data_IF_919815967349
#
_entry.id   IF_919815967349
#
_cell.length_a   1.000
_cell.length_b   1.000
_cell.length_c   1.000
_cell.angle_alpha   90.00
_cell.angle_beta   90.00
_cell.angle_gamma   90.00
#
_symmetry.space_group_name_H-M   'P 1'
#
loop_
_entity.id
_entity.type
_entity.pdbx_description
1 polymer ?
#
# COMPACT_ATOMS: atom_id res chain seq x y z
N UNK A 1 0.96 3.92 6.68
CA UNK A 1 0.38 4.47 6.61
C UNK A 1 1.57 5.84 5.77
N UNK A 2 1.08 6.06 4.46
CA UNK A 2 1.87 6.94 3.57
C UNK A 2 0.70 8.31 3.33
N UNK A 3 0.98 9.73 3.31
CA UNK A 3 0.40 10.62 2.94
C UNK A 3 1.09 11.47 1.66
N UNK A 4 -0.07 11.54 0.89
CA UNK A 4 0.05 12.37 -0.25
C UNK A 4 -0.68 13.92 -0.09
N UNK A 5 0.03 14.89 0.43
CA UNK A 5 -0.19 16.60 0.35
C UNK A 5 -0.38 17.45 -1.02
N UNK A 6 -1.75 17.13 -1.19
CA UNK A 6 -2.16 17.63 -3.22
C UNK A 6 -2.33 18.50 -2.96
N UNK A 7 -2.34 19.30 -4.28
CA UNK A 7 -3.01 20.98 -4.36
C UNK A 7 -2.04 22.22 -3.95
N UNK A 8 -0.26 21.37 -3.71
CA UNK A 8 0.86 22.36 -3.73
C UNK A 8 0.94 23.55 -4.76
N UNK A 9 0.62 23.64 -5.65
CA UNK A 9 0.46 24.21 -6.57
C UNK A 9 -0.42 25.72 -6.69
N UNK A 10 -1.32 25.32 -5.81
CA UNK A 10 -2.24 26.51 -5.45
C UNK A 10 -1.80 27.27 -3.87
N UNK A 11 -2.32 28.72 -4.07
CA UNK A 11 -1.58 29.91 -2.87
C UNK A 11 -2.49 28.95 -1.74
N UNK A 12 -1.54 29.32 -0.96
CA UNK A 12 -1.89 28.38 0.51
C UNK A 12 -0.85 28.50 1.89
N UNK A 13 -0.75 27.43 2.61
CA UNK A 13 -0.15 27.03 3.50
C UNK A 13 1.16 26.12 3.05
N UNK A 14 2.90 26.84 3.57
CA UNK A 14 3.60 26.07 3.03
C UNK A 14 3.80 25.00 3.65
N UNK A 15 5.07 23.70 2.95
CA UNK A 15 4.85 22.74 3.48
C UNK A 15 5.71 22.34 4.56
N UNK A 16 6.29 23.11 4.66
CA UNK A 16 6.34 22.61 6.63
C UNK A 16 5.79 23.43 7.91
N UNK A 17 4.82 23.94 7.06
CA UNK A 17 3.54 23.95 8.17
C UNK A 17 2.44 23.58 8.16
N UNK A 18 2.56 22.77 6.99
CA UNK A 18 1.52 21.73 6.58
C UNK A 18 1.77 20.21 7.48
N UNK A 19 3.36 20.09 7.41
CA UNK A 19 3.75 18.62 8.07
C UNK A 19 3.88 19.22 9.48
N UNK A 20 3.99 20.43 9.79
CA UNK A 20 3.67 20.15 11.89
C UNK A 20 2.42 20.26 11.87
N UNK A 21 1.27 20.85 11.54
CA UNK A 21 0.20 20.17 11.48
C UNK A 21 -0.01 19.19 11.28
N UNK A 22 0.72 18.01 10.89
CA UNK A 22 0.10 16.77 10.80
C UNK A 22 0.33 16.01 11.49
N UNK A 23 1.77 16.85 12.37
CA UNK A 23 2.22 16.17 13.54
C UNK A 23 1.93 16.52 14.57
N UNK A 24 1.03 17.52 14.97
CA UNK A 24 0.84 18.35 16.43
C UNK A 24 -1.07 17.34 15.85
N UNK A 25 -1.53 17.07 14.84
CA UNK A 25 -2.64 16.91 14.89
C UNK A 25 -3.11 15.49 15.13
N UNK A 26 -2.10 14.83 14.46
CA UNK A 26 -2.35 13.36 14.21
C UNK A 26 -1.26 12.17 14.59
N UNK A 27 -0.26 13.33 15.38
CA UNK A 27 0.89 11.98 16.21
C UNK A 27 2.30 12.37 15.31
N UNK A 28 3.24 12.73 16.40
CA UNK A 28 4.74 12.42 15.89
C UNK A 28 4.67 11.37 14.47
N UNK A 29 5.90 11.83 13.89
CA UNK A 29 6.55 10.90 12.86
C UNK A 29 6.24 11.25 11.41
N UNK A 30 5.51 12.02 11.24
CA UNK A 30 5.48 12.72 9.80
C UNK A 30 6.78 13.34 9.05
N UNK A 31 7.15 12.85 8.33
CA UNK A 31 8.28 13.12 7.67
C UNK A 31 8.37 13.60 5.73
N UNK A 32 8.81 14.19 5.44
CA UNK A 32 8.87 14.89 4.52
C UNK A 32 9.80 14.09 3.61
N UNK A 33 9.17 13.48 2.65
CA UNK A 33 10.21 12.27 1.70
C UNK A 33 10.77 12.93 0.82
N UNK A 34 10.22 13.98 0.01
CA UNK A 34 10.69 14.65 -0.78
C UNK A 34 12.07 16.16 -0.77
N UNK A 35 11.63 15.83 0.88
CA UNK A 35 13.04 16.68 1.34
C UNK A 35 14.44 16.46 1.13
N UNK A 36 15.49 17.55 0.72
CA UNK A 36 16.65 17.06 0.76
C UNK A 36 17.25 15.78 1.78
N UNK A 37 18.15 14.57 1.16
CA UNK A 37 18.30 13.48 2.33
C UNK A 37 18.97 14.11 3.50
N UNK A 38 19.55 14.86 3.55
CA UNK A 38 20.22 15.07 4.78
C UNK A 38 19.55 15.81 5.80
N UNK A 39 18.29 16.45 5.60
CA UNK A 39 17.25 17.21 6.29
C UNK A 39 16.42 16.49 6.73
N UNK A 40 16.10 14.95 5.79
CA UNK A 40 15.13 14.03 6.12
C UNK A 40 15.28 13.17 6.72
N UNK A 41 16.99 12.68 6.75
CA UNK A 41 17.84 11.85 7.65
C UNK A 41 17.31 12.54 9.58
N UNK A 42 17.62 13.56 9.22
CA UNK A 42 17.76 14.51 10.52
C UNK A 42 16.55 14.07 11.13
N UNK A 43 15.17 14.47 10.11
CA UNK A 43 13.75 14.47 10.70
C UNK A 43 13.67 13.22 11.16
N UNK A 44 14.02 11.91 10.33
CA UNK A 44 14.11 10.20 10.24
C UNK A 44 14.55 10.32 11.76
N UNK A 45 15.45 10.49 11.75
CA UNK A 45 16.60 10.26 13.54
C UNK A 45 15.74 10.48 14.69
N UNK A 46 14.83 11.69 14.52
CA UNK A 46 13.94 12.26 15.59
C UNK A 46 12.88 10.90 16.06
N UNK A 47 11.99 10.40 15.27
CA UNK A 47 11.22 9.52 15.04
C UNK A 47 11.24 8.22 15.35
N UNK A 48 12.72 7.62 15.70
CA UNK A 48 12.57 5.99 15.87
C UNK A 48 14.05 6.56 16.84
N UNK A 49 14.43 5.53 18.03
CA UNK A 49 15.75 5.64 18.55
C UNK A 49 16.63 4.49 17.79
N UNK A 50 16.40 3.79 17.52
CA UNK A 50 17.36 2.50 16.31
C UNK A 50 17.29 3.52 14.88
N UNK A 51 16.63 4.78 14.42
CA UNK A 51 17.19 5.71 13.84
C UNK A 51 18.25 6.58 13.80
N UNK A 52 18.21 7.17 15.32
CA UNK A 52 18.83 8.43 16.19
C UNK A 52 19.96 7.80 16.27
N UNK A 53 20.21 6.17 16.55
CA UNK A 53 21.09 5.74 17.19
C UNK A 53 22.41 5.43 15.62
N UNK A 54 21.60 5.02 15.04
CA UNK A 54 22.18 5.04 12.92
C UNK A 54 22.81 6.15 12.67
N UNK A 55 21.84 6.92 13.06
CA UNK A 55 22.41 8.60 12.58
C UNK A 55 23.79 8.81 12.87
N UNK A 56 23.79 9.14 14.44
CA UNK A 56 24.67 8.89 15.42
C UNK A 56 26.30 8.14 14.95
N UNK A 57 26.06 7.02 14.88
CA UNK A 57 27.51 6.30 14.17
C UNK A 57 27.69 6.28 13.01
N UNK A 58 27.06 6.22 11.92
CA UNK A 58 27.23 6.29 10.35
C UNK A 58 26.90 7.62 9.60
N UNK A 59 26.30 8.85 10.77
CA UNK A 59 26.40 9.95 10.21
C UNK A 59 25.13 9.71 9.14
N UNK A 60 24.22 8.73 8.03
CA UNK A 60 23.16 8.78 7.52
C UNK A 60 22.77 7.51 7.52
N UNK A 61 21.50 7.42 7.13
CA UNK A 61 20.39 6.34 7.14
C UNK A 61 20.12 5.90 5.63
N UNK A 62 20.15 4.52 6.16
CA UNK A 62 20.04 3.52 4.77
C UNK A 62 18.23 3.55 4.57
N UNK A 63 18.21 2.89 3.30
CA UNK A 63 16.83 2.05 3.12
C UNK A 63 16.43 1.00 4.22
N UNK A 64 17.55 0.28 4.34
CA UNK A 64 17.17 -0.85 5.47
C UNK A 64 16.88 -0.30 6.57
N UNK A 65 17.33 0.78 7.09
CA UNK A 65 17.11 1.49 8.31
C UNK A 65 15.74 1.94 8.37
N UNK A 66 15.27 2.66 7.27
CA UNK A 66 14.12 3.54 7.38
C UNK A 66 12.94 2.32 7.27
N UNK A 67 13.03 1.51 6.50
CA UNK A 67 11.85 0.67 6.01
C UNK A 67 10.94 -0.12 7.50
N UNK A 68 12.29 -0.60 8.16
CA UNK A 68 11.56 -1.41 9.46
C UNK A 68 10.78 0.05 10.54
N UNK A 69 11.36 0.99 9.81
CA UNK A 69 10.47 2.29 11.03
C UNK A 69 9.05 2.45 10.85
N UNK A 70 9.15 2.54 9.20
CA UNK A 70 8.06 2.99 8.72
C UNK A 70 7.01 1.62 9.19
N UNK A 71 7.46 0.46 8.64
CA UNK A 71 6.84 -0.72 9.13
C UNK A 71 6.00 -1.07 10.29
N UNK A 72 7.36 -0.67 11.63
CA UNK A 72 6.17 -0.69 12.73
C UNK A 72 5.51 1.12 13.17
N UNK A 73 5.36 1.83 11.58
CA UNK A 73 4.65 3.20 12.11
C UNK A 73 5.03 3.76 13.15
N UNK A 74 6.56 3.86 12.86
CA UNK A 74 6.96 5.06 13.85
C UNK A 74 7.56 6.19 12.92
N UNK A 75 7.63 5.91 11.77
CA UNK A 75 7.78 6.80 10.28
C UNK A 75 6.23 6.92 9.70
N UNK A 76 5.88 7.81 8.96
CA UNK A 76 4.64 8.35 8.26
C UNK A 76 5.43 9.29 7.09
N UNK A 77 5.77 7.91 6.00
CA UNK A 77 6.20 9.27 4.47
C UNK A 77 5.30 10.01 4.29
N UNK A 78 5.81 11.24 4.40
CA UNK A 78 4.64 12.44 3.03
C UNK A 78 5.57 12.98 2.39
N UNK A 79 4.87 12.76 1.10
CA UNK A 79 5.11 14.16 -0.26
C UNK A 79 3.68 14.78 -0.60
N UNK A 80 4.54 15.78 -0.89
CA UNK A 80 3.76 17.16 -1.15
C UNK A 80 3.79 17.13 -2.83
N UNK A 81 2.59 17.48 -3.27
CA UNK A 81 2.55 17.81 -4.87
C UNK A 81 1.39 18.35 -5.40
N UNK A 82 0.99 18.18 -6.68
CA UNK A 82 0.10 18.47 -7.25
C UNK A 82 -0.71 17.50 -8.26
N UNK A 83 -1.10 16.28 -8.02
CA UNK A 83 -1.77 15.48 -8.95
C UNK A 83 -2.29 15.66 -10.30
N UNK A 84 -3.28 16.66 -10.18
CA UNK A 84 -3.43 17.04 -11.54
C UNK A 84 -2.65 17.36 -12.83
N UNK A 85 -0.92 17.66 -11.81
CA UNK A 85 -0.06 17.90 -12.92
C UNK A 85 0.59 17.01 -13.00
N UNK A 86 0.89 15.76 -12.36
CA UNK A 86 1.82 14.89 -11.69
C UNK A 86 3.12 15.07 -11.24
N UNK A 87 3.25 16.44 -10.99
CA UNK A 87 3.73 17.25 -10.14
C UNK A 87 3.80 16.50 -8.51
N UNK A 88 4.76 15.26 -8.14
CA UNK A 88 4.89 14.74 -7.18
C UNK A 88 4.37 13.61 -7.02
N UNK A 89 3.83 13.04 -8.09
CA UNK A 89 3.16 11.70 -8.20
C UNK A 89 4.26 10.70 -8.37
N UNK A 90 5.45 10.76 -9.10
CA UNK A 90 6.52 10.01 -9.57
C UNK A 90 7.26 9.67 -8.21
N UNK A 91 7.54 10.30 -7.36
CA UNK A 91 8.04 10.65 -6.31
C UNK A 91 7.24 9.46 -5.25
N UNK A 92 6.02 10.01 -5.03
CA UNK A 92 5.10 8.63 -4.52
C UNK A 92 5.23 7.57 -4.57
N UNK A 93 5.15 7.55 -6.05
CA UNK A 93 4.86 6.23 -6.42
C UNK A 93 6.49 5.24 -6.27
N UNK A 94 7.31 5.57 -6.37
CA UNK A 94 8.41 5.30 -6.07
C UNK A 94 9.02 5.07 -4.77
N UNK A 95 8.36 6.25 -3.98
CA UNK A 95 8.53 5.58 -1.96
C UNK A 95 7.84 4.79 -2.14
N UNK A 96 6.22 4.23 -2.40
CA UNK A 96 5.46 3.41 -2.51
C UNK A 96 6.40 2.08 -2.61
N UNK A 97 6.98 1.96 -3.78
CA UNK A 97 7.43 0.43 -4.14
C UNK A 97 8.89 0.63 -3.20
N UNK A 98 9.36 1.51 -2.95
CA UNK A 98 10.76 1.44 -2.17
C UNK A 98 10.47 0.96 -0.65
N UNK A 99 9.77 1.76 0.14
CA UNK A 99 9.06 1.58 1.74
C UNK A 99 8.50 1.06 2.17
N UNK A 100 7.84 0.40 1.27
CA UNK A 100 6.58 0.13 1.41
C UNK A 100 6.94 -1.86 1.27
N UNK A 101 6.45 -3.03 1.99
CA UNK A 101 6.61 -4.38 1.65
C UNK A 101 5.27 -5.47 1.87
N UNK A 102 4.95 -5.70 0.34
CA UNK A 102 3.82 -6.87 0.67
C UNK A 102 3.66 -7.45 1.62
N UNK A 103 2.76 -7.95 2.24
CA UNK A 103 2.22 -8.50 3.26
C UNK A 103 2.39 -10.07 3.30
N UNK A 104 2.98 -10.41 3.69
CA UNK A 104 3.69 -12.09 3.88
C UNK A 104 2.73 -13.08 3.25
N UNK A 105 2.95 -13.83 1.89
CA UNK A 105 2.09 -14.85 1.91
C UNK A 105 1.54 -15.94 2.28
N UNK A 106 0.63 -16.58 2.44
CA UNK A 106 0.45 -17.77 3.34
C UNK A 106 0.62 -18.70 2.47
N UNK A 107 1.07 -20.15 2.88
CA UNK A 107 1.76 -21.23 1.87
C UNK A 107 0.62 -22.24 1.52
N UNK A 108 -0.88 -22.12 2.27
CA UNK A 108 -2.15 -22.35 1.88
C UNK A 108 -2.46 -21.60 1.08
N UNK A 109 -3.96 -21.65 0.07
CA UNK A 109 -4.87 -21.01 -0.17
C UNK A 109 -5.01 -20.00 0.27
N UNK A 110 -5.75 -18.71 0.13
CA UNK A 110 -6.72 -18.48 0.76
C UNK A 110 -6.81 -16.88 0.11
N UNK A 111 -7.67 -16.12 0.16
CA UNK A 111 -8.75 -15.35 -0.55
C UNK A 111 -9.41 -13.90 0.59
N UNK A 112 -9.45 -12.99 0.14
CA UNK A 112 -10.04 -12.04 1.11
C UNK A 112 -11.03 -11.82 -0.32
N UNK A 113 -12.58 -11.54 0.13
CA UNK A 113 -13.47 -11.46 -0.88
C UNK A 113 -13.90 -9.88 -0.54
N UNK A 114 -14.04 -8.95 -1.29
CA UNK A 114 -14.33 -7.72 -0.72
C UNK A 114 -15.28 -7.15 -1.67
N UNK A 115 -16.03 -7.18 -2.70
CA UNK A 115 -16.93 -7.22 -3.53
C UNK A 115 -17.44 -8.42 -4.29
N UNK A 116 -18.97 -8.22 -4.30
CA UNK A 116 -19.84 -8.94 -5.17
C UNK A 116 -20.44 -7.72 -6.04
N UNK A 117 -20.29 -8.68 -7.56
CA UNK A 117 -21.30 -7.56 -8.41
C UNK A 117 -21.98 -8.70 -9.56
N UNK A 118 -22.59 -7.93 -10.28
CA UNK A 118 -23.24 -8.59 -11.48
C UNK A 118 -22.38 -8.09 -12.74
N UNK A 119 -21.97 -8.52 -14.13
CA UNK A 119 -21.29 -8.31 -14.95
C UNK A 119 -22.95 -8.10 -16.43
N UNK A 120 -22.35 -7.16 -17.45
CA UNK A 120 -23.68 -6.97 -17.93
C UNK A 120 -24.63 -7.65 -18.94
N UNK A 121 -24.23 -9.59 -18.71
CA UNK A 121 -25.02 -10.76 -18.88
C UNK A 121 -26.07 -11.20 -17.48
N UNK A 122 -25.79 -10.38 -16.45
CA UNK A 122 -25.66 -10.93 -14.99
C UNK A 122 -25.10 -12.35 -14.47
N UNK A 123 -24.28 -12.05 -14.78
CA UNK A 123 -23.32 -13.25 -14.52
C UNK A 123 -22.64 -12.49 -13.01
N UNK A 124 -23.01 -13.39 -11.74
CA UNK A 124 -22.30 -13.22 -10.43
C UNK A 124 -21.04 -12.96 -11.06
N UNK A 125 -20.29 -12.05 -10.38
CA UNK A 125 -18.71 -11.69 -10.23
C UNK A 125 -18.61 -11.51 -8.67
N UNK A 126 -17.54 -12.74 -7.94
CA UNK A 126 -16.74 -12.13 -7.09
C UNK A 126 -15.62 -11.55 -7.03
N UNK A 127 -15.57 -10.58 -6.68
CA UNK A 127 -14.13 -9.87 -5.98
C UNK A 127 -13.54 -10.09 -5.12
N UNK A 128 -11.93 -11.03 -5.36
CA UNK A 128 -11.44 -11.29 -4.44
C UNK A 128 -10.11 -10.77 -4.60
N UNK A 129 -9.11 -10.74 -3.45
CA UNK A 129 -7.61 -10.76 -3.53
C UNK A 129 -7.37 -12.16 -2.95
N UNK A 130 -6.40 -12.78 -3.45
CA UNK A 130 -5.32 -13.62 -3.11
C UNK A 130 -4.63 -13.55 -2.04
N UNK A 131 -4.36 -13.98 -1.15
CA UNK A 131 -3.51 -13.88 0.38
C UNK A 131 -2.53 -14.72 0.77
N UNK A 132 -2.45 -15.94 -0.21
CA UNK A 132 -1.33 -17.07 0.12
C UNK A 132 -1.86 -18.34 -1.10
N UNK A 133 -0.87 -18.88 -1.17
CA UNK A 133 -0.91 -20.11 -2.37
C UNK A 133 -1.81 -19.66 -3.66
N UNK A 134 -1.54 -20.45 -4.57
CA UNK A 134 -2.45 -20.02 -5.61
C UNK A 134 -4.07 -20.62 -6.03
N UNK A 135 -4.93 -19.72 -6.85
CA UNK A 135 -6.45 -20.58 -7.31
C UNK A 135 -6.03 -20.80 -8.68
N UNK A 136 -6.96 -22.02 -9.67
CA UNK A 136 -6.75 -22.18 -10.65
C UNK A 136 -8.34 -22.16 -10.86
N UNK A 137 -8.01 -21.82 -11.90
CA UNK A 137 -9.97 -22.18 -13.32
C UNK A 137 -9.81 -23.43 -12.71
N UNK A 138 -11.59 -23.70 -12.65
CA UNK A 138 -12.05 -24.98 -11.90
C UNK A 138 -11.66 -25.57 -10.60
N UNK A 139 -10.87 -24.38 -9.83
CA UNK A 139 -10.79 -25.58 -8.58
C UNK A 139 -11.34 -25.21 -7.52
N UNK A 140 -11.96 -26.36 -6.61
CA UNK A 140 -13.33 -25.91 -5.60
C UNK A 140 -12.69 -25.33 -4.68
N UNK A 141 -13.34 -24.21 -4.35
CA UNK A 141 -13.23 -23.38 -3.49
C UNK A 141 -14.32 -24.07 -2.12
N UNK A 142 -13.74 -23.92 -0.96
CA UNK A 142 -14.64 -24.64 0.33
C UNK A 142 -14.61 -23.27 0.82
N UNK A 143 -15.54 -23.32 2.37
CA UNK A 143 -15.64 -22.64 3.38
C UNK A 143 -17.17 -22.88 4.18
N UNK A 144 -17.19 -22.05 5.15
CA UNK A 144 -18.12 -21.83 6.05
C UNK A 144 -18.74 -20.53 5.90
N UNK A 145 -20.05 -20.53 6.20
CA UNK A 145 -21.02 -19.42 6.15
C UNK A 145 -22.08 -19.21 7.35
N UNK A 146 -22.33 -18.36 8.49
CA UNK A 146 -23.17 -19.47 9.12
C UNK A 146 -23.31 -20.31 9.89
N UNK A 147 -22.20 -21.00 9.92
CA UNK A 147 -21.84 -22.01 10.59
C UNK A 147 -22.34 -23.34 9.75
N UNK A 148 -22.57 -22.87 8.01
CA UNK A 148 -22.51 -23.47 7.21
C UNK A 148 -21.77 -24.10 6.35
N UNK A 149 -20.96 -25.31 6.25
CA UNK A 149 -20.07 -25.46 4.70
C UNK A 149 -20.69 -25.25 3.60
N UNK A 150 -20.16 -24.19 3.01
CA UNK A 150 -20.02 -24.49 1.35
C UNK A 150 -19.06 -24.48 0.34
N UNK A 151 -19.39 -25.19 -0.84
CA UNK A 151 -18.59 -25.44 -1.55
C UNK A 151 -19.18 -24.34 -3.24
N UNK A 152 -17.84 -23.94 -3.89
CA UNK A 152 -18.10 -23.48 -5.41
C UNK A 152 -16.65 -23.79 -6.16
N UNK A 153 -16.97 -23.74 -7.34
CA UNK A 153 -16.66 -23.90 -8.23
C UNK A 153 -16.16 -23.02 -8.78
N UNK A 154 -14.39 -22.22 -8.79
CA UNK A 154 -14.30 -20.74 -9.86
C UNK A 154 -13.92 -21.45 -11.25
N UNK A 155 -15.10 -21.16 -11.85
CA UNK A 155 -15.32 -21.17 -13.19
C UNK A 155 -14.74 -20.47 -14.27
N UNK A 156 -14.15 -18.84 -14.10
CA UNK A 156 -13.27 -18.47 -14.61
C UNK A 156 -12.62 -17.42 -13.80
N UNK A 157 -11.48 -16.85 -14.03
CA UNK A 157 -10.44 -16.08 -13.15
C UNK A 157 -10.73 -15.00 -14.35
N UNK A 158 -10.82 -13.89 -13.65
CA UNK A 158 -10.79 -12.45 -14.31
C UNK A 158 -9.83 -11.27 -13.92
N UNK A 159 -8.92 -11.08 -15.07
CA UNK A 159 -7.73 -9.71 -14.16
C UNK A 159 -8.48 -8.43 -14.87
N UNK A 160 -9.20 -7.79 -14.33
CA UNK A 160 -9.58 -6.68 -14.78
C UNK A 160 -8.14 -5.31 -14.75
N UNK A 161 -7.99 -4.18 -15.58
CA UNK A 161 -7.63 -3.33 -15.59
C UNK A 161 -8.58 -1.99 -15.99
N UNK A 162 -9.36 -1.08 -15.65
CA UNK A 162 -10.43 -0.77 -16.08
C UNK A 162 -12.07 -1.13 -16.02
N UNK A 163 -12.95 -1.24 -17.29
CA UNK A 163 -13.50 -1.40 -17.62
C UNK A 163 -13.07 -3.18 -18.40
N UNK A 164 -11.56 -3.25 -18.80
CA UNK A 164 -11.49 -4.35 -19.62
C UNK A 164 -10.95 -5.42 -18.91
N UNK A 165 -11.05 -6.91 -19.03
CA UNK A 165 -10.44 -7.87 -18.57
C UNK A 165 -9.64 -8.68 -19.78
N UNK A 166 -9.07 -9.73 -18.55
CA UNK A 166 -8.38 -10.44 -19.42
C UNK A 166 -8.90 -12.05 -19.00
N UNK A 167 -8.75 -13.34 -19.01
CA UNK A 167 -9.10 -14.16 -18.63
C UNK A 167 -7.50 -15.03 -18.31
N UNK A 168 -7.90 -15.69 -17.16
CA UNK A 168 -6.03 -16.21 -16.15
C UNK A 168 -6.47 -17.89 -16.10
N UNK A 169 -5.61 -18.62 -16.45
CA UNK A 169 -5.91 -19.70 -15.75
C UNK A 169 -5.06 -20.10 -14.47
N UNK A 170 -4.41 -18.81 -13.41
CA UNK A 170 -4.42 -18.95 -12.16
C UNK A 170 -3.75 -17.75 -11.79
N UNK A 171 -4.37 -17.30 -10.43
CA UNK A 171 -3.95 -16.58 -9.77
C UNK A 171 -2.88 -16.74 -8.26
N UNK A 172 -2.12 -15.78 -7.98
CA UNK A 172 -1.23 -15.49 -7.08
C UNK A 172 -1.52 -15.01 -5.88
N UNK A 173 -0.47 -15.12 -4.76
CA UNK A 173 -0.02 -14.31 -3.87
C UNK A 173 -0.31 -12.51 -4.08
N UNK A 174 -1.64 -11.92 -3.41
CA UNK A 174 -1.76 -10.31 -3.51
C UNK A 174 -2.15 -9.79 -4.81
N UNK A 175 -2.36 -10.81 -5.56
CA UNK A 175 -3.31 -10.37 -7.28
C UNK A 175 -5.07 -9.96 -6.56
N UNK A 176 -5.68 -9.52 -7.64
CA UNK A 176 -6.99 -9.29 -7.49
C UNK A 176 -7.68 -9.56 -8.92
N UNK A 177 -8.49 -10.43 -8.49
CA UNK A 177 -9.50 -10.70 -9.69
C UNK A 177 -10.63 -10.91 -9.13
N UNK A 178 -11.59 -11.18 -10.29
CA UNK A 178 -13.24 -11.41 -10.30
C UNK A 178 -13.32 -12.62 -11.21
#
# INVERSE_FOLDING_TARGET
TVVFVNHMDLPGIPREQLLSQLNHRLGEGFVDFGAEPAARNEALALCDEQLMEKMLDAGTLTDADIIPAVARRHVFPCWFGAALRLDGVDALLEGLNRYTRPAPALHAFGARVFKVSQDEQGTRLTWLRATGGELKVKALLTGEADGEPWAEKANQLRLYSGAKYTLTEVIGPGQVCA
#
